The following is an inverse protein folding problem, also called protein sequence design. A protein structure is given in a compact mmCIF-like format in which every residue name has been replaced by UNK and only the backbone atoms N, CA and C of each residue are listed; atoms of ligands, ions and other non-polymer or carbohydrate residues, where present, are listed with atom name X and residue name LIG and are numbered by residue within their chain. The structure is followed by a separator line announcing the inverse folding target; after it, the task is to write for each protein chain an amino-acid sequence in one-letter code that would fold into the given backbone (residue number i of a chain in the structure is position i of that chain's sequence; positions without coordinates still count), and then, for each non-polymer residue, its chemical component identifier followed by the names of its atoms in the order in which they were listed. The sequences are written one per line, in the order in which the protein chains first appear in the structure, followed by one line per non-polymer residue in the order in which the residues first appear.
data_IF_222470186234
#
_entry.id   IF_222470186234
#
_cell.length_a   1.000
_cell.length_b   1.000
_cell.length_c   1.000
_cell.angle_alpha   90.00
_cell.angle_beta   90.00
_cell.angle_gamma   90.00
#
_symmetry.space_group_name_H-M   'P 1'
#
loop_
_entity.id
_entity.type
_entity.pdbx_description
1 polymer ?
#
# COMPACT_ATOMS: atom_id res chain seq x y z
N UNK A 1 15.01 25.01 -32.54
CA UNK A 1 16.64 25.76 -31.61
C UNK A 1 16.98 24.52 -30.74
N UNK A 2 18.08 23.89 -31.17
CA UNK A 2 18.82 24.00 -31.70
C UNK A 2 19.44 22.38 -32.64
N UNK A 3 19.95 22.15 -33.37
CA UNK A 3 21.29 22.51 -33.74
C UNK A 3 22.50 22.28 -33.04
N UNK A 4 23.61 21.11 -33.14
CA UNK A 4 23.76 20.08 -34.15
C UNK A 4 24.76 19.29 -33.71
N UNK A 5 24.89 18.14 -34.82
CA UNK A 5 25.98 16.95 -34.65
C UNK A 5 27.40 17.51 -35.37
N UNK A 6 28.61 17.33 -35.06
CA UNK A 6 29.54 17.09 -36.10
C UNK A 6 29.86 15.62 -35.47
N UNK A 7 29.99 14.38 -36.64
CA UNK A 7 30.86 13.19 -36.43
C UNK A 7 32.45 13.60 -37.55
N UNK A 8 33.52 13.26 -37.50
CA UNK A 8 34.87 12.97 -38.14
C UNK A 8 35.88 11.98 -37.76
N UNK A 9 36.05 11.38 -38.43
CA UNK A 9 37.01 10.86 -39.52
C UNK A 9 38.18 11.47 -39.04
N UNK A 10 39.65 10.52 -39.43
CA UNK A 10 39.84 9.27 -40.41
C UNK A 10 41.71 8.93 -40.65
N UNK A 11 41.59 7.71 -40.38
CA UNK A 11 43.07 7.58 -41.42
C UNK A 11 44.68 7.90 -40.37
N UNK A 12 45.57 6.97 -40.97
CA UNK A 12 45.97 6.27 -40.95
C UNK A 12 47.27 5.91 -41.19
N UNK A 13 47.86 4.81 -41.16
CA UNK A 13 49.35 4.20 -41.84
C UNK A 13 50.03 4.55 -40.82
N UNK A 14 51.40 3.93 -40.83
CA UNK A 14 52.66 3.83 -40.98
C UNK A 14 53.60 2.45 -40.91
N UNK A 15 54.47 1.89 -41.82
CA UNK A 15 55.29 0.53 -42.26
C UNK A 15 56.68 0.89 -42.00
N UNK A 16 57.27 0.03 -41.42
CA UNK A 16 59.11 -0.05 -41.66
C UNK A 16 59.56 -1.35 -41.22
N UNK A 17 59.31 -2.54 -41.58
CA UNK A 17 61.02 -3.18 -42.28
C UNK A 17 62.22 -3.51 -41.96
N UNK A 18 62.47 -4.27 -41.26
CA UNK A 18 64.08 -5.61 -41.64
C UNK A 18 64.82 -4.87 -41.16
N UNK A 19 66.61 -5.90 -40.40
CA UNK A 19 66.97 -6.92 -40.97
C UNK A 19 67.58 -7.44 -40.13
N UNK A 20 68.05 -8.94 -40.39
CA UNK A 20 69.46 -9.48 -39.58
C UNK A 20 70.10 -9.59 -40.64
N UNK A 21 71.68 -10.02 -40.27
CA UNK A 21 72.78 -10.46 -40.63
C UNK A 21 73.76 -11.30 -39.83
N UNK A 22 74.04 -12.23 -40.59
CA UNK A 22 74.86 -13.17 -40.08
C UNK A 22 75.83 -13.64 -41.06
N UNK A 23 77.36 -13.96 -41.01
CA UNK A 23 78.92 -14.43 -41.98
C UNK A 23 79.38 -14.13 -42.39
N UNK A 24 80.96 -14.58 -41.90
CA UNK A 24 81.60 -15.07 -42.67
C UNK A 24 82.44 -13.52 -42.80
N UNK A 25 84.03 -13.47 -43.51
CA UNK A 25 85.43 -14.36 -42.86
C UNK A 25 86.14 -14.62 -44.34
N UNK A 26 87.16 -14.33 -44.75
CA UNK A 26 88.01 -14.61 -45.53
C UNK A 26 88.29 -14.43 -47.24
N UNK A 27 90.19 -14.26 -46.81
CA UNK A 27 90.89 -14.57 -48.30
C UNK A 27 90.78 -14.15 -49.29
N UNK A 28 91.63 -13.85 -50.39
CA UNK A 28 92.98 -13.71 -50.04
C UNK A 28 94.00 -12.86 -51.10
N UNK A 29 95.40 -12.94 -51.43
CA UNK A 29 96.07 -11.97 -51.70
C UNK A 29 97.10 -12.90 -53.13
N UNK A 30 97.24 -11.81 -54.14
CA UNK A 30 98.31 -12.31 -55.26
C UNK A 30 98.75 -11.30 -56.32
N UNK A 31 99.56 -11.29 -56.73
CA UNK A 31 100.38 -9.79 -57.80
C UNK A 31 100.58 -11.06 -58.89
N UNK A 32 101.29 -10.45 -59.65
CA UNK A 32 102.01 -10.76 -61.08
C UNK A 32 102.25 -9.87 -61.96
N UNK A 33 103.60 -9.51 -62.42
CA UNK A 33 103.94 -8.65 -63.48
C UNK A 33 103.80 -8.12 -64.80
N UNK A 34 104.84 -8.18 -65.61
CA UNK A 34 106.40 -7.37 -65.18
C UNK A 34 106.95 -5.86 -66.40
N UNK A 35 107.52 -5.57 -67.43
CA UNK A 35 109.06 -6.12 -67.46
C UNK A 35 110.26 -4.96 -67.39
N UNK A 36 111.45 -5.52 -67.62
CA UNK A 36 112.10 -4.75 -68.50
C UNK A 36 112.84 -3.55 -68.86
N UNK A 37 114.21 -2.69 -68.43
CA UNK A 37 114.78 -2.00 -68.67
C UNK A 37 116.32 -2.15 -68.28
N UNK A 38 117.22 -2.35 -69.14
CA UNK A 38 118.44 -2.89 -69.13
C UNK A 38 120.10 -1.51 -68.27
N UNK A 39 121.07 -1.97 -68.18
CA UNK A 39 122.05 -1.23 -67.04
C UNK A 39 122.99 -0.37 -67.17
N UNK A 40 124.32 -0.32 -66.48
CA UNK A 40 124.79 -0.96 -65.47
C UNK A 40 125.29 0.46 -64.31
N UNK A 41 125.42 0.54 -63.26
CA UNK A 41 126.53 0.52 -62.28
C UNK A 41 127.13 -0.03 -60.80
N UNK A 42 127.55 -0.56 -60.57
CA UNK A 42 127.58 -1.56 -59.33
C UNK A 42 128.67 -0.75 -58.35
N UNK A 43 127.58 -0.79 -57.13
CA UNK A 43 127.95 -0.53 -55.73
C UNK A 43 126.43 -0.75 -54.73
N UNK A 44 125.36 -0.73 -55.01
CA UNK A 44 124.47 -0.66 -53.79
C UNK A 44 123.64 -1.70 -53.92
N UNK A 45 123.35 -2.68 -54.54
CA UNK A 45 122.84 -3.71 -54.70
C UNK A 45 123.34 -5.27 -53.58
N UNK A 46 124.94 -4.77 -53.35
CA UNK A 46 124.76 -5.67 -51.74
C UNK A 46 124.25 -4.76 -50.58
N UNK A 47 124.31 -3.97 -50.77
CA UNK A 47 123.53 -3.41 -49.43
C UNK A 47 122.15 -3.55 -49.20
N UNK A 48 122.00 -2.93 -50.16
CA UNK A 48 120.31 -3.77 -50.04
C UNK A 48 120.05 -5.49 -50.15
N UNK A 49 120.82 -6.17 -50.37
CA UNK A 49 121.21 -7.60 -49.89
C UNK A 49 121.63 -8.62 -48.79
N UNK A 50 121.80 -7.75 -48.35
CA UNK A 50 122.48 -7.45 -47.20
C UNK A 50 121.67 -7.14 -45.66
N UNK A 51 120.68 -6.32 -46.27
CA UNK A 51 119.76 -5.62 -45.54
C UNK A 51 118.07 -6.69 -45.56
N UNK A 52 117.98 -6.91 -46.33
CA UNK A 52 116.75 -8.07 -46.71
C UNK A 52 116.90 -9.47 -45.91
N UNK A 53 118.23 -10.10 -45.96
CA UNK A 53 118.94 -11.05 -45.01
C UNK A 53 118.68 -11.08 -43.49
N UNK A 54 119.42 -9.91 -43.33
CA UNK A 54 118.89 -9.42 -41.47
C UNK A 54 117.90 -9.28 -41.01
N UNK A 55 116.61 -8.92 -42.25
CA UNK A 55 115.59 -8.55 -41.88
C UNK A 55 114.40 -9.78 -42.20
N UNK A 56 114.92 -10.50 -42.98
CA UNK A 56 114.60 -11.88 -43.54
C UNK A 56 114.77 -13.11 -41.56
N UNK A 57 115.85 -13.06 -41.47
CA UNK A 57 116.73 -13.86 -40.57
C UNK A 57 116.08 -13.15 -38.88
N UNK A 58 115.63 -11.71 -39.10
CA UNK A 58 114.94 -11.22 -37.40
C UNK A 58 113.46 -12.30 -37.55
N UNK A 59 113.02 -12.18 -38.53
CA UNK A 59 111.30 -12.57 -38.57
C UNK A 59 111.49 -14.16 -38.28
N UNK A 60 112.70 -14.98 -39.36
CA UNK A 60 112.69 -16.24 -38.36
C UNK A 60 112.41 -16.71 -37.30
N UNK A 61 113.76 -15.65 -36.88
CA UNK A 61 114.16 -16.11 -35.27
C UNK A 61 112.31 -15.50 -34.41
N UNK A 62 111.87 -14.92 -34.65
CA UNK A 62 110.19 -14.26 -33.91
C UNK A 62 109.21 -15.50 -34.43
N UNK A 63 109.16 -15.90 -35.60
CA UNK A 63 108.30 -17.06 -36.04
C UNK A 63 109.13 -18.44 -35.07
N UNK A 64 110.41 -18.59 -34.92
CA UNK A 64 110.52 -19.33 -34.11
C UNK A 64 110.86 -19.74 -32.71
N UNK A 65 110.20 -18.29 -32.36
CA UNK A 65 110.22 -18.25 -30.55
C UNK A 65 108.82 -18.31 -30.54
N UNK A 66 107.71 -18.03 -31.72
CA UNK A 66 106.34 -18.12 -31.55
C UNK A 66 105.94 -19.68 -31.63
N UNK A 67 106.96 -20.11 -32.64
CA UNK A 67 106.73 -21.75 -32.61
C UNK A 67 107.23 -23.05 -31.19
N UNK A 68 108.10 -22.00 -30.49
CA UNK A 68 108.67 -22.78 -29.23
C UNK A 68 106.77 -22.05 -28.11
N UNK A 69 106.40 -20.66 -28.14
CA UNK A 69 105.81 -20.18 -26.99
C UNK A 69 104.62 -21.15 -27.69
N UNK A 70 104.12 -21.96 -28.72
CA UNK A 70 102.86 -22.50 -29.03
C UNK A 70 103.29 -23.73 -28.60
N UNK A 71 104.41 -24.44 -28.74
CA UNK A 71 104.77 -26.04 -28.36
C UNK A 71 104.74 -25.94 -26.66
N UNK A 72 105.15 -25.02 -26.32
CA UNK A 72 105.05 -25.03 -24.42
C UNK A 72 103.84 -24.85 -24.16
N UNK A 73 102.92 -24.21 -24.80
CA UNK A 73 101.67 -24.26 -24.30
C UNK A 73 100.43 -25.35 -25.03
N UNK A 74 101.12 -26.05 -25.87
CA UNK A 74 100.59 -27.14 -26.14
C UNK A 74 100.92 -28.54 -25.07
N UNK A 75 102.42 -28.30 -25.05
CA UNK A 75 102.66 -29.36 -23.51
C UNK A 75 101.96 -28.81 -21.93
N UNK A 76 102.19 -27.53 -21.72
CA UNK A 76 100.88 -27.52 -20.68
C UNK A 76 99.23 -28.02 -21.13
N UNK A 77 99.06 -27.88 -22.28
CA UNK A 77 97.57 -28.01 -22.62
C UNK A 77 97.33 -29.84 -22.27
N UNK A 78 98.55 -30.33 -22.71
CA UNK A 78 98.21 -31.97 -22.97
C UNK A 78 98.26 -32.84 -21.45
N UNK A 79 98.93 -32.04 -20.67
CA UNK A 79 99.26 -32.46 -19.07
C UNK A 79 97.95 -32.41 -18.54
N UNK A 80 97.17 -31.59 -18.35
CA UNK A 80 95.72 -30.94 -17.92
C UNK A 80 95.08 -31.96 -19.34
N UNK A 81 95.24 -32.52 -19.92
CA UNK A 81 94.62 -32.91 -21.08
C UNK A 81 94.46 -34.20 -20.39
N UNK A 82 95.52 -35.09 -20.01
CA UNK A 82 96.41 -36.29 -19.82
C UNK A 82 96.34 -36.79 -17.98
N UNK A 83 96.08 -35.93 -17.44
CA UNK A 83 95.88 -36.06 -15.85
C UNK A 83 94.85 -37.25 -15.03
N UNK A 84 95.20 -38.55 -14.99
CA UNK A 84 93.90 -39.02 -14.41
C UNK A 84 93.14 -38.54 -13.11
N UNK A 85 93.94 -37.43 -12.39
CA UNK A 85 93.42 -37.12 -10.65
C UNK A 85 92.40 -35.27 -11.51
N UNK A 86 92.72 -34.80 -12.07
CA UNK A 86 91.41 -33.96 -12.56
C UNK A 86 90.38 -34.41 -13.34
N UNK A 87 90.46 -35.66 -14.18
CA UNK A 87 89.67 -36.07 -15.14
C UNK A 87 88.44 -36.92 -14.09
N UNK A 88 88.75 -38.02 -13.28
CA UNK A 88 88.44 -38.33 -12.09
C UNK A 88 87.18 -37.34 -11.45
N UNK A 89 88.00 -35.99 -10.96
CA UNK A 89 87.45 -34.92 -9.90
C UNK A 89 86.21 -33.92 -10.96
N UNK A 90 86.37 -33.81 -12.44
CA UNK A 90 85.42 -33.57 -13.29
C UNK A 90 84.27 -34.59 -13.38
N UNK A 91 84.66 -36.19 -13.83
CA UNK A 91 83.85 -36.75 -14.02
C UNK A 91 82.67 -36.82 -12.57
N UNK A 92 83.29 -36.63 -11.59
CA UNK A 92 82.09 -37.20 -10.78
C UNK A 92 81.82 -35.72 -10.20
N UNK A 93 82.03 -34.37 -10.73
CA UNK A 93 80.63 -33.06 -10.78
C UNK A 93 80.04 -33.51 -11.51
N UNK A 94 79.94 -33.84 -12.91
CA UNK A 94 79.57 -34.02 -14.10
C UNK A 94 78.71 -35.12 -13.84
N UNK A 95 78.70 -35.89 -13.27
CA UNK A 95 77.62 -37.01 -12.96
C UNK A 95 76.78 -36.30 -11.48
N UNK A 96 77.04 -35.34 -10.17
CA UNK A 96 76.21 -34.80 -9.62
C UNK A 96 75.52 -33.88 -10.70
N UNK A 97 75.83 -33.13 -11.69
CA UNK A 97 75.19 -32.17 -12.43
C UNK A 97 74.17 -32.74 -13.37
N UNK A 98 74.53 -33.97 -13.73
CA UNK A 98 73.70 -34.84 -14.87
C UNK A 98 72.91 -35.65 -13.48
N UNK A 99 72.54 -35.78 -12.42
CA UNK A 99 71.84 -35.81 -11.16
C UNK A 99 70.99 -35.02 -10.84
N UNK A 100 71.82 -34.29 -10.74
CA UNK A 100 70.50 -32.92 -10.56
C UNK A 100 70.00 -32.17 -11.55
N UNK A 101 70.38 -32.47 -13.09
CA UNK A 101 70.36 -31.94 -14.05
C UNK A 101 68.49 -33.18 -14.24
N UNK A 102 68.67 -34.36 -14.35
CA UNK A 102 67.61 -35.33 -14.31
C UNK A 102 66.78 -35.35 -12.91
N UNK A 103 66.62 -34.41 -11.97
CA UNK A 103 65.70 -34.69 -10.63
C UNK A 103 65.38 -33.22 -10.99
N UNK A 104 65.78 -31.70 -11.76
CA UNK A 104 65.38 -30.82 -12.51
C UNK A 104 64.39 -31.09 -13.08
N UNK A 105 64.63 -31.97 -14.54
CA UNK A 105 63.45 -32.20 -15.30
C UNK A 105 62.06 -33.49 -14.93
N UNK A 106 62.57 -34.32 -13.92
CA UNK A 106 61.31 -34.46 -13.50
C UNK A 106 60.75 -33.81 -12.37
N UNK A 107 61.11 -32.50 -11.51
CA UNK A 107 60.34 -31.63 -11.06
C UNK A 107 59.78 -31.10 -11.75
N UNK A 108 60.27 -30.33 -13.10
CA UNK A 108 59.26 -29.84 -14.16
C UNK A 108 58.00 -30.35 -14.87
N UNK A 109 58.61 -31.99 -14.72
CA UNK A 109 57.38 -32.47 -15.18
C UNK A 109 56.21 -32.05 -14.16
N UNK A 110 56.23 -33.19 -12.61
CA UNK A 110 55.29 -32.25 -11.85
C UNK A 110 54.99 -30.68 -12.18
N UNK A 111 55.77 -29.91 -11.70
CA UNK A 111 55.17 -28.51 -11.84
C UNK A 111 54.62 -28.53 -13.17
N UNK A 112 54.31 -29.10 -14.53
CA UNK A 112 53.45 -28.43 -15.98
C UNK A 112 52.09 -29.56 -15.60
N UNK A 113 52.43 -30.77 -14.49
CA UNK A 113 51.41 -31.78 -14.60
C UNK A 113 50.53 -30.69 -13.40
N UNK A 114 51.01 -29.96 -12.54
CA UNK A 114 49.78 -29.07 -11.60
C UNK A 114 49.83 -27.61 -12.15
N UNK A 115 50.12 -27.61 -13.18
CA UNK A 115 49.55 -26.29 -14.29
C UNK A 115 48.42 -27.08 -14.89
N UNK A 116 48.56 -27.74 -15.52
CA UNK A 116 47.53 -28.55 -16.20
C UNK A 116 45.87 -28.72 -14.84
N UNK A 117 46.38 -29.41 -14.25
CA UNK A 117 45.05 -29.40 -12.99
C UNK A 117 44.90 -28.32 -12.27
N UNK A 118 45.97 -26.86 -12.15
CA UNK A 118 45.46 -25.61 -11.88
C UNK A 118 44.39 -24.91 -13.27
N UNK A 119 44.72 -25.30 -14.35
CA UNK A 119 43.64 -24.80 -15.40
C UNK A 119 42.35 -25.53 -15.24
N UNK A 120 41.96 -26.91 -15.34
CA UNK A 120 41.37 -27.89 -15.26
C UNK A 120 40.43 -27.62 -13.68
N UNK A 121 40.57 -27.46 -12.68
CA UNK A 121 40.37 -26.88 -11.60
C UNK A 121 39.75 -25.45 -11.48
N UNK A 122 40.40 -24.57 -12.50
CA UNK A 122 39.71 -23.27 -12.37
C UNK A 122 38.93 -23.22 -13.47
N UNK A 123 38.79 -23.82 -14.55
CA UNK A 123 37.81 -23.79 -15.23
C UNK A 123 36.84 -24.36 -15.13
N UNK A 124 36.56 -25.38 -13.97
CA UNK A 124 35.44 -26.04 -13.70
C UNK A 124 34.91 -25.28 -12.10
N UNK A 125 35.95 -24.34 -11.42
CA UNK A 125 35.01 -23.27 -11.14
C UNK A 125 34.53 -22.27 -11.56
N UNK A 126 34.96 -22.01 -12.65
CA UNK A 126 34.30 -21.00 -13.22
C UNK A 126 32.99 -21.49 -14.13
N UNK A 127 32.83 -22.50 -14.51
CA UNK A 127 31.63 -23.07 -15.12
C UNK A 127 30.19 -23.14 -13.93
N UNK A 128 30.96 -23.23 -12.43
CA UNK A 128 30.00 -23.63 -11.23
C UNK A 128 29.74 -21.99 -10.94
N UNK A 129 30.62 -21.25 -11.02
CA UNK A 129 30.10 -19.89 -11.00
C UNK A 129 29.29 -19.36 -11.83
N UNK A 130 29.63 -19.42 -13.29
CA UNK A 130 28.57 -18.86 -13.97
C UNK A 130 27.06 -19.73 -14.12
N UNK A 131 27.35 -20.90 -13.64
CA UNK A 131 25.76 -21.49 -12.97
C UNK A 131 25.36 -20.80 -12.40
N UNK A 132 25.93 -20.97 -11.23
CA UNK A 132 25.32 -19.83 -9.50
C UNK A 132 24.41 -18.91 -10.00
N UNK A 133 25.21 -18.10 -10.78
CA UNK A 133 24.77 -16.46 -11.61
C UNK A 133 23.94 -16.39 -11.98
N UNK A 134 23.56 -17.65 -12.80
CA UNK A 134 22.21 -18.10 -13.81
C UNK A 134 20.94 -17.98 -13.04
N UNK A 135 21.19 -19.12 -12.04
CA UNK A 135 20.93 -19.62 -10.67
C UNK A 135 20.57 -18.83 -10.03
N UNK A 136 20.78 -17.72 -9.43
CA UNK A 136 20.69 -16.37 -8.73
C UNK A 136 19.75 -15.45 -9.80
N UNK A 137 20.07 -15.24 -11.21
CA UNK A 137 19.49 -14.21 -11.59
C UNK A 137 17.89 -14.51 -11.94
N UNK A 138 18.00 -16.55 -11.88
CA UNK A 138 16.34 -16.58 -12.43
C UNK A 138 15.33 -17.19 -10.80
N UNK A 139 16.03 -17.02 -9.69
CA UNK A 139 15.81 -16.56 -8.40
C UNK A 139 15.04 -14.98 -7.93
N UNK A 140 16.29 -14.34 -8.45
CA UNK A 140 15.83 -12.49 -8.17
C UNK A 140 14.52 -12.07 -9.20
N UNK A 141 14.30 -13.08 -10.63
CA UNK A 141 13.19 -12.57 -11.13
C UNK A 141 12.30 -13.41 -10.53
N UNK A 142 11.87 -14.35 -9.64
CA UNK A 142 10.83 -14.82 -9.11
C UNK A 142 10.23 -14.34 -7.76
N UNK A 143 11.11 -13.82 -7.38
CA UNK A 143 11.20 -12.71 -5.88
C UNK A 143 10.67 -11.15 -6.74
N UNK A 144 11.12 -10.73 -7.77
CA UNK A 144 9.93 -9.20 -8.29
C UNK A 144 9.10 -9.75 -8.60
N UNK A 145 8.42 -11.29 -9.35
CA UNK A 145 6.95 -11.63 -9.80
C UNK A 145 6.15 -12.10 -8.62
N UNK A 146 6.60 -12.38 -7.92
CA UNK A 146 6.00 -12.92 -6.26
C UNK A 146 5.82 -11.48 -5.47
N UNK A 147 6.98 -10.21 -6.05
CA UNK A 147 6.76 -9.15 -5.08
C UNK A 147 5.35 -8.40 -5.86
N UNK A 148 5.19 -8.29 -7.61
CA UNK A 148 4.16 -8.00 -7.84
C UNK A 148 3.06 -8.50 -7.80
N UNK A 149 3.06 -9.95 -7.48
CA UNK A 149 1.61 -10.98 -7.16
C UNK A 149 1.08 -10.44 -6.22
N UNK A 150 2.16 -10.05 -4.79
CA UNK A 150 1.74 -9.70 -3.16
C UNK A 150 1.28 -8.29 -3.32
N UNK A 151 1.68 -7.35 -4.15
CA UNK A 151 0.81 -6.46 -4.70
C UNK A 151 -0.36 -6.10 -5.04
N UNK A 152 -0.81 -6.62 -5.82
CA UNK A 152 -1.70 -6.85 -6.97
C UNK A 152 -2.77 -7.59 -6.03
N UNK A 153 -2.44 -8.36 -4.88
CA UNK A 153 -3.23 -9.04 -3.75
C UNK A 153 -3.38 -8.53 -2.55
N UNK A 154 -2.68 -7.70 -2.38
CA UNK A 154 -3.37 -6.32 -1.35
C UNK A 154 -4.31 -5.26 -1.54
N UNK A 155 -3.93 -5.03 -3.04
CA UNK A 155 -5.11 -4.11 -3.88
C UNK A 155 -6.66 -4.63 -3.70
N UNK A 156 -6.26 -5.85 -3.60
CA UNK A 156 -7.78 -6.73 -4.03
C UNK A 156 -8.04 -6.64 -2.68
N UNK A 157 -7.85 -6.90 -1.50
CA UNK A 157 -8.02 -7.09 -0.17
C UNK A 157 -8.62 -5.77 0.40
N UNK A 158 -7.58 -5.09 -0.13
CA UNK A 158 -8.41 -3.20 0.38
C UNK A 158 -9.41 -2.84 -0.50
N UNK A 159 -10.01 -3.37 -1.61
CA UNK A 159 -10.79 -3.42 -2.41
C UNK A 159 -12.26 -3.76 -1.38
N UNK A 160 -11.97 -5.07 -1.64
CA UNK A 160 -13.08 -5.68 -0.97
C UNK A 160 -13.76 -5.70 0.73
N UNK A 161 -12.28 -4.73 1.18
CA UNK A 161 -12.90 -4.01 2.54
C UNK A 161 -13.49 -2.83 2.36
N UNK A 162 -13.16 -1.76 1.15
CA UNK A 162 -14.53 -1.00 1.48
C UNK A 162 -15.42 -1.69 0.51
N UNK A 163 -15.60 -2.19 0.07
CA UNK A 163 -17.00 -2.53 -0.48
C UNK A 163 -17.53 -3.97 0.75
N UNK A 164 -16.85 -4.12 1.48
CA UNK A 164 -17.54 -4.91 2.85
C UNK A 164 -18.07 -3.65 3.54
N UNK A 165 -17.45 -2.24 3.85
CA UNK A 165 -17.99 -1.24 4.31
C UNK A 165 -19.19 -0.44 3.97
N UNK A 166 -19.16 -0.66 3.01
CA UNK A 166 -20.07 0.03 1.94
C UNK A 166 -21.92 -0.87 2.01
N UNK A 167 -21.07 -2.57 2.39
CA UNK A 167 -22.20 -3.14 2.47
C UNK A 167 -22.62 -3.06 4.21
N UNK A 168 -22.17 -2.75 4.59
CA UNK A 168 -22.15 -2.84 6.50
C UNK A 168 -23.09 -1.06 6.53
N UNK A 169 -23.33 -0.39 6.05
CA UNK A 169 -23.43 0.70 5.74
C UNK A 169 -24.39 1.04 5.31
N UNK A 170 -25.43 0.04 4.12
CA UNK A 170 -26.27 -0.16 3.74
C UNK A 170 -27.14 -0.83 4.31
N UNK A 171 -27.07 -1.77 4.93
CA UNK A 171 -27.66 -2.83 6.03
C UNK A 171 -27.80 -2.03 7.49
N UNK A 172 -27.16 -1.09 8.11
CA UNK A 172 -27.36 -0.48 8.80
C UNK A 172 -28.15 0.94 8.23
N UNK A 173 -28.44 0.73 7.44
CA UNK A 173 -29.61 2.11 6.76
C UNK A 173 -31.04 1.39 6.78
N UNK A 174 -30.70 0.34 5.86
CA UNK A 174 -32.16 -0.68 5.47
C UNK A 174 -32.47 -1.16 6.99
N UNK A 175 -31.81 -1.30 7.93
CA UNK A 175 -32.73 -1.83 9.10
C UNK A 175 -32.72 -0.40 10.16
N UNK A 176 -32.56 0.75 9.89
CA UNK A 176 -32.70 1.55 10.09
C UNK A 176 -34.47 2.15 9.32
N UNK A 177 -34.46 2.53 8.04
CA UNK A 177 -35.67 2.08 7.75
C UNK A 177 -36.54 1.21 8.47
N UNK A 178 -36.48 -0.45 7.86
CA UNK A 178 -37.30 -1.20 8.53
C UNK A 178 -37.43 -0.59 10.09
N UNK A 179 -36.95 -0.40 10.69
CA UNK A 179 -37.51 -0.05 12.18
C UNK A 179 -38.67 1.11 12.01
N UNK A 180 -38.31 2.40 11.44
CA UNK A 180 -39.22 3.25 11.32
C UNK A 180 -40.42 2.87 10.77
N UNK A 181 -40.25 2.32 9.35
CA UNK A 181 -41.63 1.61 8.88
C UNK A 181 -42.44 0.31 9.84
N UNK A 182 -41.80 -0.14 10.52
CA UNK A 182 -42.37 -1.13 11.28
C UNK A 182 -43.18 -0.31 12.62
N UNK A 183 -42.52 1.04 13.45
CA UNK A 183 -42.91 1.77 14.07
C UNK A 183 -44.00 2.55 13.56
N UNK A 184 -44.36 2.46 12.51
CA UNK A 184 -45.49 3.22 11.60
C UNK A 184 -46.40 2.87 11.79
N UNK A 185 -46.46 1.06 10.86
CA UNK A 185 -47.18 0.24 11.28
C UNK A 185 -47.65 -0.58 12.54
N UNK A 186 -47.03 -0.53 13.44
CA UNK A 186 -47.26 -0.67 14.70
C UNK A 186 -48.61 0.40 15.38
N UNK A 187 -48.07 1.66 14.95
CA UNK A 187 -48.98 2.62 15.89
C UNK A 187 -50.14 2.93 14.87
N UNK A 188 -50.33 2.64 13.36
CA UNK A 188 -51.50 2.39 12.88
C UNK A 188 -52.47 1.26 13.23
N UNK A 189 -51.73 0.25 13.43
CA UNK A 189 -52.84 -0.84 14.18
C UNK A 189 -53.24 -0.63 15.28
N UNK A 190 -52.68 0.33 16.35
CA UNK A 190 -53.29 0.32 17.15
C UNK A 190 -54.26 1.22 17.31
N UNK A 191 -54.00 3.14 16.72
CA UNK A 191 -54.96 3.52 16.13
C UNK A 191 -56.14 3.02 15.78
N UNK A 192 -55.98 2.15 14.78
CA UNK A 192 -57.31 1.75 14.21
C UNK A 192 -57.76 0.91 15.45
N UNK A 193 -57.25 0.07 16.63
CA UNK A 193 -57.55 -0.73 16.98
C UNK A 193 -58.42 0.10 18.50
N UNK A 194 -58.11 1.49 18.60
CA UNK A 194 -58.22 2.73 19.56
C UNK A 194 -59.65 3.00 18.86
N UNK A 195 -60.00 3.27 17.46
CA UNK A 195 -60.95 3.51 16.82
C UNK A 195 -62.10 2.87 17.02
N UNK A 196 -62.14 1.98 17.42
CA UNK A 196 -63.33 0.85 17.77
C UNK A 196 -63.25 1.17 19.30
N UNK A 197 -62.90 1.68 19.94
CA UNK A 197 -63.03 2.24 21.78
C UNK A 197 -64.18 3.09 21.78
N UNK A 198 -65.31 2.73 21.27
CA UNK A 198 -66.34 3.81 21.18
C UNK A 198 -67.02 3.86 22.57
N UNK A 199 -66.75 3.19 23.64
CA UNK A 199 -67.04 3.42 25.07
C UNK A 199 -66.01 3.94 26.41
N UNK A 200 -66.54 4.65 26.94
CA UNK A 200 -65.96 5.50 28.15
C UNK A 200 -64.97 4.17 29.07
N UNK A 201 -65.39 2.83 29.45
CA UNK A 201 -64.69 2.08 30.16
C UNK A 201 -63.82 1.18 28.69
N UNK A 202 -63.64 1.07 27.42
CA UNK A 202 -62.83 0.92 26.94
C UNK A 202 -61.67 1.07 27.07
N UNK A 203 -60.48 0.16 26.73
CA UNK A 203 -59.19 0.50 26.98
C UNK A 203 -58.35 1.18 25.75
N UNK A 204 -57.35 2.05 25.96
CA UNK A 204 -56.94 2.37 25.09
C UNK A 204 -55.60 1.76 25.11
N UNK A 205 -55.06 1.24 23.54
CA UNK A 205 -53.67 0.96 23.33
C UNK A 205 -52.85 2.40 23.46
N UNK A 206 -51.68 2.37 24.05
CA UNK A 206 -50.59 3.66 24.15
C UNK A 206 -50.02 3.79 22.70
N UNK A 207 -49.12 4.84 21.83
CA UNK A 207 -48.86 4.16 21.04
C UNK A 207 -47.32 4.41 21.15
N UNK A 208 -46.59 4.15 20.26
CA UNK A 208 -45.02 4.06 20.54
C UNK A 208 -44.37 5.25 19.72
N UNK A 209 -43.48 5.95 20.67
CA UNK A 209 -42.36 6.56 20.21
C UNK A 209 -41.30 6.31 20.10
N UNK A 210 -40.98 6.48 18.83
CA UNK A 210 -39.15 6.26 18.64
C UNK A 210 -38.18 7.82 18.85
N UNK A 211 -37.67 7.50 20.22
CA UNK A 211 -36.86 8.26 20.32
C UNK A 211 -35.62 8.15 19.55
N UNK A 212 -35.33 9.47 18.59
CA UNK A 212 -34.04 9.57 17.28
C UNK A 212 -33.17 9.20 18.18
N UNK A 213 -32.07 8.11 17.76
CA UNK A 213 -30.80 7.98 18.08
C UNK A 213 -30.56 6.98 19.09
N UNK A 214 -31.38 6.43 20.21
CA UNK A 214 -31.09 5.76 21.28
C UNK A 214 -31.49 4.52 20.66
N UNK A 215 -32.26 4.09 20.39
CA UNK A 215 -32.77 2.52 20.05
C UNK A 215 -33.86 1.94 21.53
N UNK A 216 -34.26 2.80 22.27
CA UNK A 216 -35.09 2.78 22.96
C UNK A 216 -36.28 3.76 22.40
N UNK A 217 -37.59 2.32 22.56
CA UNK A 217 -39.02 2.79 22.24
C UNK A 217 -39.79 2.63 23.64
N UNK A 218 -39.66 4.56 23.95
CA UNK A 218 -41.22 4.84 24.84
C UNK A 218 -42.13 4.68 24.63
N UNK A 219 -43.10 3.77 25.14
CA UNK A 219 -44.84 3.36 25.28
C UNK A 219 -45.46 4.15 25.34
N UNK A 220 -46.41 5.20 25.31
CA UNK A 220 -47.23 5.56 26.22
C UNK A 220 -48.01 4.68 27.66
N UNK A 221 -48.61 5.68 27.85
CA UNK A 221 -49.27 5.01 29.53
C UNK A 221 -50.62 3.63 29.01
N UNK A 222 -49.96 2.43 29.31
CA UNK A 222 -50.27 1.40 29.43
C UNK A 222 -51.34 1.28 30.27
N UNK A 223 -52.58 0.16 29.44
CA UNK A 223 -54.11 -0.04 30.57
C UNK A 223 -54.98 1.13 31.20
N UNK A 224 -54.62 2.49 30.55
CA UNK A 224 -55.45 3.43 30.48
C UNK A 224 -56.98 3.23 30.11
N UNK A 225 -58.14 3.86 30.25
CA UNK A 225 -59.15 3.78 29.61
C UNK A 225 -60.01 5.06 29.43
N UNK A 226 -60.80 4.54 28.06
CA UNK A 226 -61.09 6.32 27.33
C UNK A 226 -61.24 7.41 28.68
N UNK A 227 -62.40 6.93 29.59
CA UNK A 227 -62.55 7.21 30.52
C UNK A 227 -61.56 8.15 31.20
N UNK A 228 -60.39 7.45 31.47
CA UNK A 228 -58.99 8.51 31.89
C UNK A 228 -58.45 9.51 31.26
N UNK A 229 -58.59 9.01 29.88
CA UNK A 229 -58.61 10.51 28.83
C UNK A 229 -59.17 11.55 28.93
N UNK A 230 -60.83 11.06 28.45
CA UNK A 230 -61.95 11.69 28.89
C UNK A 230 -62.28 13.12 29.68
N UNK A 231 -61.35 12.83 31.38
CA UNK A 231 -61.31 13.58 32.56
C UNK A 231 -60.93 14.44 32.12
N UNK A 232 -59.37 14.25 30.93
CA UNK A 232 -58.10 15.57 31.07
C UNK A 232 -58.96 17.40 30.23
N UNK A 233 -60.33 17.17 29.96
CA UNK A 233 -61.29 18.11 29.91
C UNK A 233 -61.50 18.81 31.05
N UNK A 234 -61.39 18.29 32.49
CA UNK A 234 -61.17 19.50 33.72
C UNK A 234 -59.78 19.83 33.77
N UNK A 235 -60.19 21.05 34.32
CA UNK A 235 -58.97 21.93 34.80
C UNK A 235 -57.94 21.36 35.93
N UNK A 236 -58.56 20.64 36.44
CA UNK A 236 -57.67 19.63 37.45
C UNK A 236 -56.90 18.36 37.26
N UNK A 237 -56.92 18.48 35.98
CA UNK A 237 -55.89 17.64 35.07
C UNK A 237 -55.27 18.13 34.11
N UNK A 238 -55.25 19.44 34.08
CA UNK A 238 -54.37 19.74 33.38
C UNK A 238 -52.66 19.77 32.62
N UNK A 239 -51.91 19.15 33.93
CA UNK A 239 -50.64 19.11 33.95
C UNK A 239 -49.99 17.84 33.33
N UNK A 240 -51.41 17.27 33.56
CA UNK A 240 -51.64 15.61 33.01
C UNK A 240 -51.97 15.71 31.75
N UNK A 241 -52.49 16.27 31.02
CA UNK A 241 -53.23 16.87 29.92
C UNK A 241 -51.71 17.22 28.99
N UNK A 242 -50.60 18.14 29.30
CA UNK A 242 -49.98 19.10 29.09
C UNK A 242 -48.92 17.92 29.05
N UNK A 243 -48.23 17.28 29.74
CA UNK A 243 -47.41 15.87 29.92
C UNK A 243 -47.65 14.61 28.63
N UNK A 244 -49.11 14.62 28.65
CA UNK A 244 -49.65 13.91 27.18
C UNK A 244 -49.06 14.20 25.97
N UNK A 245 -50.01 15.76 26.03
CA UNK A 245 -49.65 16.52 24.45
C UNK A 245 -48.14 16.95 24.43
N UNK A 246 -47.06 16.96 25.19
CA UNK A 246 -45.71 17.46 24.78
C UNK A 246 -45.14 15.68 24.65
N UNK A 247 -45.75 14.38 25.48
CA UNK A 247 -44.95 12.75 25.17
C UNK A 247 -45.01 12.86 23.54
N UNK A 248 -46.51 13.06 23.36
CA UNK A 248 -46.83 12.75 21.67
C UNK A 248 -46.26 13.71 20.94
N UNK A 249 -45.68 14.61 21.49
CA UNK A 249 -45.15 15.83 20.13
C UNK A 249 -46.32 16.57 19.69
N UNK A 250 -47.75 16.66 20.05
CA UNK A 250 -48.85 17.33 19.38
C UNK A 250 -48.67 18.95 18.91
N UNK A 251 -48.60 19.20 18.08
CA UNK A 251 -48.65 20.62 17.07
C UNK A 251 -49.70 21.66 18.01
N UNK A 252 -49.72 22.47 18.50
CA UNK A 252 -50.60 23.29 19.25
C UNK A 252 -51.33 24.23 18.28
N UNK A 253 -50.34 24.75 17.50
CA UNK A 253 -50.69 25.82 16.69
C UNK A 253 -51.88 25.85 15.71
N UNK A 254 -52.24 24.87 15.60
CA UNK A 254 -53.48 25.24 14.35
C UNK A 254 -55.31 24.71 15.78
N UNK A 255 -54.68 24.77 16.72
CA UNK A 255 -56.11 24.57 17.45
C UNK A 255 -56.68 26.09 17.91
N UNK A 256 -56.01 27.22 17.58
CA UNK A 256 -56.20 28.73 17.32
C UNK A 256 -57.14 29.25 16.40
N UNK A 257 -56.78 28.72 15.06
CA UNK A 257 -57.03 29.47 13.73
C UNK A 257 -58.22 28.77 13.42
N UNK A 258 -58.65 27.78 13.74
CA UNK A 258 -59.96 26.98 12.93
C UNK A 258 -61.40 28.27 13.12
N UNK A 259 -61.86 28.50 12.19
CA UNK A 259 -62.83 29.40 11.98
C UNK A 259 -64.16 29.00 13.13
N UNK A 260 -65.05 30.02 13.48
CA UNK A 260 -66.17 29.26 14.67
C UNK A 260 -66.88 28.72 14.08
N UNK A 261 -67.36 27.36 14.55
CA UNK A 261 -68.26 26.54 14.33
C UNK A 261 -69.29 27.62 13.77
N UNK A 262 -70.50 27.11 12.48
CA UNK A 262 -71.24 28.54 12.35
C UNK A 262 -72.14 28.54 12.80
N UNK A 263 -72.22 27.75 13.94
CA UNK A 263 -73.93 27.68 14.66
C UNK A 263 -74.00 28.38 16.06
N UNK A 264 -73.12 29.77 15.78
CA UNK A 264 -73.48 30.60 16.88
C UNK A 264 -74.02 32.06 16.40
N UNK A 265 -75.45 31.99 16.35
CA UNK A 265 -75.97 33.47 15.97
C UNK A 265 -75.81 34.13 17.65
N UNK A 266 -75.52 34.57 17.47
CA UNK A 266 -74.40 35.62 18.56
C UNK A 266 -74.19 36.64 17.90
N UNK A 267 -74.99 37.69 17.23
CA UNK A 267 -74.58 38.96 16.70
C UNK A 267 -73.94 40.26 17.55
N UNK A 268 -73.13 40.09 17.90
CA UNK A 268 -71.86 40.75 18.91
C UNK A 268 -70.55 41.06 17.90
N UNK A 269 -71.24 42.55 17.36
CA UNK A 269 -69.80 43.19 16.84
C UNK A 269 -68.68 43.62 17.47
N UNK A 270 -68.25 42.59 18.22
CA UNK A 270 -66.94 43.25 18.89
C UNK A 270 -65.45 42.82 18.53
N UNK A 271 -65.43 43.34 17.36
CA UNK A 271 -64.07 42.83 16.36
C UNK A 271 -63.02 43.78 17.37
N UNK A 272 -62.31 43.78 18.35
CA UNK A 272 -61.17 44.56 19.20
C UNK A 272 -60.85 43.64 20.49
N UNK A 273 -61.27 42.13 20.46
CA UNK A 273 -59.95 41.52 21.38
C UNK A 273 -59.52 40.05 20.27
N UNK A 274 -57.77 41.07 20.27
CA UNK A 274 -56.79 39.56 19.59
C UNK A 274 -56.38 39.03 20.90
N UNK A 275 -56.99 37.43 21.01
CA UNK A 275 -57.24 36.77 21.42
C UNK A 275 -55.45 36.16 21.98
N UNK A 276 -54.71 36.11 23.10
CA UNK A 276 -53.68 36.19 23.06
C UNK A 276 -53.14 34.45 22.80
N UNK A 277 -52.26 34.55 21.62
CA UNK A 277 -51.68 33.41 21.28
C UNK A 277 -50.79 32.97 22.07
N UNK A 278 -51.46 31.39 22.30
CA UNK A 278 -50.50 30.80 24.01
C UNK A 278 -48.92 30.59 22.84
N UNK A 279 -47.86 30.96 23.81
CA UNK A 279 -46.55 30.96 24.01
C UNK A 279 -46.14 30.04 24.38
N UNK A 280 -47.29 29.02 24.84
CA UNK A 280 -47.06 27.48 25.17
C UNK A 280 -48.26 26.48 24.50
N UNK A 281 -47.52 24.99 24.85
CA UNK A 281 -48.77 24.52 24.29
C UNK A 281 -49.39 23.72 25.86
N UNK A 282 -48.89 24.97 27.38
CA UNK A 282 -49.70 24.56 28.44
C UNK A 282 -50.38 25.56 28.81
N UNK A 283 -50.20 27.10 27.96
CA UNK A 283 -51.45 27.78 27.89
C UNK A 283 -52.44 27.77 26.66
N UNK A 284 -52.08 26.74 25.44
CA UNK A 284 -52.99 26.83 24.64
C UNK A 284 -53.63 25.34 25.41
N UNK A 285 -53.52 24.42 26.03
CA UNK A 285 -54.22 23.72 26.48
C UNK A 285 -54.99 24.58 27.79
N UNK A 286 -55.30 25.42 28.20
CA UNK A 286 -55.78 26.37 29.48
C UNK A 286 -57.23 26.81 28.69
N UNK A 287 -56.39 27.57 27.47
CA UNK A 287 -57.29 28.46 27.29
C UNK A 287 -58.48 27.77 26.28
N UNK A 288 -57.91 26.96 25.41
CA UNK A 288 -58.59 25.57 24.52
C UNK A 288 -59.09 24.26 25.14
N UNK A 289 -59.12 24.03 26.47
CA UNK A 289 -59.05 22.56 26.88
C UNK A 289 -59.81 21.64 25.57
N UNK A 290 -60.95 22.32 25.58
CA UNK A 290 -61.77 20.83 24.00
C UNK A 290 -61.03 20.66 23.04
N UNK A 291 -60.33 21.45 22.63
CA UNK A 291 -59.68 21.83 21.23
C UNK A 291 -58.31 20.70 21.37
N UNK A 292 -57.60 21.00 22.77
CA UNK A 292 -56.82 19.92 23.09
C UNK A 292 -56.53 18.41 23.23
N UNK A 293 -57.75 18.32 23.71
CA UNK A 293 -58.24 16.71 24.19
C UNK A 293 -58.66 16.12 22.81
N UNK A 294 -59.72 17.00 22.05
CA UNK A 294 -59.82 17.17 20.43
C UNK A 294 -58.51 16.43 19.39
N UNK A 295 -57.36 16.89 19.98
CA UNK A 295 -56.18 16.89 19.15
C UNK A 295 -55.44 15.47 19.86
N UNK A 296 -55.45 15.19 21.18
CA UNK A 296 -54.98 13.80 21.84
C UNK A 296 -56.00 12.98 21.39
N UNK A 297 -57.21 12.88 21.01
CA UNK A 297 -58.48 11.98 20.85
C UNK A 297 -57.75 11.81 19.35
N UNK A 298 -57.93 12.55 18.31
CA UNK A 298 -57.04 12.17 17.11
C UNK A 298 -56.35 11.79 16.77
N UNK A 299 -55.00 12.12 17.54
CA UNK A 299 -53.93 11.73 17.54
C UNK A 299 -53.58 9.95 18.19
N UNK A 300 -54.23 9.74 19.35
CA UNK A 300 -54.47 8.15 19.61
C UNK A 300 -55.45 7.58 18.58
N UNK A 301 -56.12 8.04 17.48
CA UNK A 301 -57.48 7.57 17.14
C UNK A 301 -58.70 7.29 17.83
N UNK A 302 -58.84 8.31 18.56
CA UNK A 302 -60.28 7.71 19.69
C UNK A 302 -61.38 8.44 18.62
N UNK A 303 -62.41 7.97 18.68
CA UNK A 303 -63.86 8.33 18.16
C UNK A 303 -64.42 9.60 18.88
N UNK A 304 -63.72 10.98 18.88
CA UNK A 304 -64.00 11.82 20.01
C UNK A 304 -65.69 12.09 20.11
N UNK A 305 -66.11 12.39 18.67
CA UNK A 305 -67.62 12.94 18.30
C UNK A 305 -68.45 11.82 19.32
N UNK A 306 -67.97 10.55 18.57
CA UNK A 306 -69.52 8.97 19.68
C UNK A 306 -69.43 9.77 20.56
N UNK A 307 -68.03 9.82 21.29
CA UNK A 307 -68.18 10.12 23.41
C UNK A 307 -68.66 11.16 23.62
N UNK A 308 -68.64 12.80 22.83
CA UNK A 308 -69.24 13.61 23.25
C UNK A 308 -70.63 13.51 22.53
N UNK A 309 -71.32 12.89 21.74
CA UNK A 309 -72.72 12.65 21.77
C UNK A 309 -73.24 11.93 22.84
N UNK A 310 -72.59 10.76 23.26
CA UNK A 310 -72.96 10.07 23.95
C UNK A 310 -73.24 10.71 25.60
N UNK A 311 -72.15 11.28 25.54
CA UNK A 311 -72.37 12.58 26.71
C UNK A 311 -73.35 13.43 27.19
N UNK A 312 -73.68 13.66 25.82
CA UNK A 312 -75.00 14.83 25.57
C UNK A 312 -75.79 14.03 25.96
N UNK A 313 -76.20 13.22 25.55
CA UNK A 313 -77.20 12.36 25.31
C UNK A 313 -77.65 11.82 26.73
N UNK A 314 -76.89 11.43 27.76
CA UNK A 314 -76.60 11.14 28.88
C UNK A 314 -76.86 12.28 29.94
N UNK A 315 -76.71 13.01 29.14
CA UNK A 315 -76.88 14.57 30.19
C UNK A 315 -78.23 15.04 29.86
N UNK A 316 -79.02 14.80 28.56
CA UNK A 316 -80.36 15.15 28.43
C UNK A 316 -81.40 14.29 29.17
N UNK A 317 -80.96 13.18 29.02
CA UNK A 317 -81.63 11.98 30.14
C UNK A 317 -81.71 11.98 31.60
N UNK A 318 -80.33 12.47 32.31
CA UNK A 318 -80.64 13.29 33.38
C UNK A 318 -81.01 14.26 33.85
N UNK A 319 -81.17 15.25 33.24
CA UNK A 319 -81.82 16.47 33.28
C UNK A 319 -83.48 16.56 33.06
N UNK A 320 -83.83 15.67 32.31
CA UNK A 320 -85.21 14.94 31.78
C UNK A 320 -85.67 14.08 33.19
N UNK A 321 -85.39 13.13 33.75
CA UNK A 321 -85.47 12.57 34.68
C UNK A 321 -85.27 13.47 36.09
N UNK A 322 -84.34 14.68 36.22
CA UNK A 322 -84.53 15.48 37.04
C UNK A 322 -85.95 16.48 37.24
N UNK A 323 -85.98 16.29 36.05
CA UNK A 323 -87.01 17.90 35.50
C UNK A 323 -88.46 16.79 36.21
N UNK A 324 -88.47 15.80 35.80
CA UNK A 324 -89.82 14.69 36.14
C UNK A 324 -90.17 14.40 37.77
N UNK A 325 -89.20 14.37 38.26
CA UNK A 325 -89.27 14.31 39.76
C UNK A 325 -89.32 15.44 40.63
N UNK A 326 -88.86 16.51 39.82
CA UNK A 326 -89.41 17.82 40.53
C UNK A 326 -90.46 18.48 40.70
N UNK A 327 -91.26 17.98 38.74
CA UNK A 327 -92.17 18.04 38.76
C UNK A 327 -93.38 17.05 39.30
N UNK A 328 -93.38 15.98 39.62
CA UNK A 328 -93.58 15.15 40.75
C UNK A 328 -94.08 16.15 42.12
N UNK A 329 -92.80 16.08 42.71
CA UNK A 329 -92.59 16.94 43.64
C UNK A 329 -93.56 18.08 43.47
N UNK A 330 -93.83 18.97 42.85
CA UNK A 330 -94.58 20.07 42.64
C UNK A 330 -96.54 19.81 42.61
N UNK A 331 -96.46 18.63 42.25
CA UNK A 331 -98.14 17.40 42.18
C UNK A 331 -98.14 17.43 43.56
N UNK A 332 -97.80 16.93 44.33
CA UNK A 332 -97.69 16.06 45.46
C UNK A 332 -97.45 17.70 46.09
N UNK A 333 -97.39 18.11 46.41
CA UNK A 333 -97.35 19.60 46.82
C UNK A 333 -98.39 20.68 46.85
N UNK A 334 -98.99 20.68 45.54
CA UNK A 334 -100.47 21.48 45.30
C UNK A 334 -101.66 20.17 45.71
N UNK A 335 -101.65 18.74 45.69
CA UNK A 335 -102.45 18.15 46.17
C UNK A 335 -102.68 18.46 47.78
N UNK A 336 -101.14 18.68 48.67
CA UNK A 336 -101.67 18.75 50.10
C UNK A 336 -101.51 19.55 50.41
N UNK A 337 -101.84 20.96 49.35
CA UNK A 337 -102.40 22.55 50.00
C UNK A 337 -103.91 22.39 49.74
N UNK A 338 -104.11 21.67 48.41
CA UNK A 338 -105.90 21.43 48.44
C UNK A 338 -106.78 20.90 49.65
N UNK A 339 -105.97 19.69 50.10
CA UNK A 339 -106.15 19.19 51.12
C UNK A 339 -106.49 20.13 52.47
N UNK A 340 -106.12 21.01 52.64
CA UNK A 340 -106.30 22.25 54.23
C UNK A 340 -106.62 23.16 53.83
N UNK A 341 -107.89 23.04 52.94
CA UNK A 341 -108.65 23.69 52.06
C UNK A 341 -110.45 23.76 52.98
N UNK A 342 -110.32 22.99 53.66
CA UNK A 342 -112.00 22.30 53.86
C UNK A 342 -111.81 21.87 55.38
#
# INVERSE_FOLDING_TARGET
MSKSIPSRSRAAGASSHTRPAIKKAGLAWNITPPPDGSPPEDAHALDFTSRCLLEVHEQVNIVRQDLRNLQDRQRYGDDIATSPVSQVSLDGRLYDIEERTGALEAQSKVDDELRELLIDTKDVLKDKIGTLGLALSDLDGKVENLGVELSDLHSKVDTLGLELSDLDGRVETGFAELRTRLDIVSNAVEVQRNSMATRFHSTVYPLAISIRGRGDVEQGLAGKTVQWYWKCHDRKYLDRLVQLLTFYSIDFHNWYHTYPDTDSDDDSTDLDHPQPEPSSIREAAKLRPKRAVMALFGHLGLPYHVLEDQTKREQVIFTERKRRKDDEALEMKGRKSTQHKW
#
